data_IF_730192135695
#
_entry.id   IF_730192135695
#
_cell.length_a   1.000
_cell.length_b   1.000
_cell.length_c   1.000
_cell.angle_alpha   90.00
_cell.angle_beta   90.00
_cell.angle_gamma   90.00
#
_symmetry.space_group_name_H-M   'P 1'
#
loop_
_entity.id
_entity.type
_entity.pdbx_description
1 polymer ?
#
# COMPACT_ATOMS: atom_id res chain seq x y z
N UNK A 1 9.86 -8.77 0.83
CA UNK A 1 8.80 -8.50 1.97
C UNK A 1 8.73 -7.01 2.30
N UNK A 2 8.19 -6.27 2.42
CA UNK A 2 7.98 -4.79 2.27
C UNK A 2 8.28 -4.01 3.47
N UNK A 3 9.80 -3.80 3.16
CA UNK A 3 10.84 -2.88 4.20
C UNK A 3 10.24 -2.05 4.28
N UNK A 4 9.09 -0.98 4.28
CA UNK A 4 8.35 0.18 5.00
C UNK A 4 6.82 0.02 5.16
N UNK A 5 6.56 -0.94 4.76
CA UNK A 5 5.10 -1.32 4.82
C UNK A 5 4.64 -2.79 5.53
N UNK A 6 4.45 -3.13 6.27
CA UNK A 6 4.32 -4.18 7.30
C UNK A 6 2.91 -4.78 6.76
N UNK A 7 1.87 -3.64 6.65
CA UNK A 7 0.32 -4.01 6.70
C UNK A 7 0.33 -4.57 4.84
N UNK A 8 1.01 -4.46 4.13
CA UNK A 8 0.92 -4.98 3.15
C UNK A 8 1.72 -5.85 3.00
N UNK A 9 2.33 -6.74 3.62
CA UNK A 9 3.27 -7.85 3.53
C UNK A 9 2.16 -9.12 3.72
N UNK A 10 1.25 -8.88 4.59
CA UNK A 10 0.33 -9.62 5.27
C UNK A 10 -1.03 -9.72 3.80
N UNK A 11 -0.96 -9.08 2.91
CA UNK A 11 -2.15 -8.54 2.11
C UNK A 11 -2.11 -9.54 0.60
N UNK A 12 -3.35 -10.25 0.30
CA UNK A 12 -3.57 -10.62 -0.92
C UNK A 12 -3.62 -9.58 -1.78
N UNK A 13 -2.58 -8.90 -2.75
CA UNK A 13 -2.82 -7.92 -3.57
C UNK A 13 -3.21 -8.30 -5.04
N UNK A 14 -2.86 -10.00 -5.15
CA UNK A 14 -3.52 -10.52 -6.33
C UNK A 14 -2.71 -10.36 -7.86
N UNK A 15 -2.76 -10.88 -9.29
CA UNK A 15 -2.11 -11.26 -9.80
C UNK A 15 -2.14 -9.42 -10.68
N UNK A 16 -1.52 -9.13 -11.29
CA UNK A 16 -0.98 -7.93 -12.36
C UNK A 16 -1.08 -8.47 -13.67
N UNK A 17 -1.85 -8.18 -15.05
CA UNK A 17 -1.58 -7.68 -16.22
C UNK A 17 -1.58 -6.39 -16.77
N UNK A 18 -0.66 -7.02 -17.69
CA UNK A 18 -0.59 -5.22 -18.44
C UNK A 18 -0.10 -5.59 -20.08
N UNK A 19 -0.02 -4.72 -20.88
CA UNK A 19 0.46 -4.90 -22.17
C UNK A 19 1.92 -4.02 -22.25
N UNK A 20 2.92 -4.39 -22.85
CA UNK A 20 3.82 -4.28 -22.46
C UNK A 20 4.39 -4.33 -24.65
N UNK A 21 4.54 -3.26 -24.87
CA UNK A 21 4.99 -3.60 -26.67
C UNK A 21 4.22 -4.48 -27.44
N UNK A 22 2.82 -4.36 -27.43
CA UNK A 22 2.17 -5.06 -27.50
C UNK A 22 1.51 -6.76 -26.85
N UNK A 23 2.90 -7.55 -26.17
CA UNK A 23 2.87 -8.64 -25.28
C UNK A 23 1.84 -8.07 -24.03
N UNK A 24 1.34 -9.17 -23.58
CA UNK A 24 0.76 -9.21 -22.19
C UNK A 24 1.17 -10.10 -21.34
N UNK A 25 2.05 -9.12 -20.32
CA UNK A 25 2.88 -9.16 -19.55
C UNK A 25 2.16 -9.54 -17.94
N UNK A 26 2.04 -10.71 -17.56
CA UNK A 26 1.35 -11.09 -15.92
C UNK A 26 2.49 -11.42 -15.11
N UNK A 27 1.74 -11.83 -13.43
CA UNK A 27 3.15 -11.69 -12.47
C UNK A 27 2.74 -11.77 -11.40
N UNK A 28 2.98 -11.51 -10.26
CA UNK A 28 2.18 -11.09 -8.37
C UNK A 28 2.46 -9.61 -8.49
N UNK A 29 1.63 -9.07 -7.83
CA UNK A 29 2.00 -7.64 -7.25
C UNK A 29 2.55 -7.94 -6.26
N UNK A 30 2.64 -9.10 -5.02
CA UNK A 30 3.41 -8.64 -3.97
C UNK A 30 4.98 -8.87 -4.51
N UNK A 31 5.41 -9.85 -5.21
CA UNK A 31 6.63 -9.38 -5.48
C UNK A 31 7.25 -8.28 -6.37
N UNK A 32 6.09 -7.86 -7.28
CA UNK A 32 6.68 -6.49 -8.09
C UNK A 32 6.41 -4.90 -7.10
N UNK A 33 5.94 -5.36 -5.77
CA UNK A 33 6.07 -4.09 -5.37
C UNK A 33 6.80 -4.28 -4.39
N UNK A 34 7.09 -5.39 -4.12
CA UNK A 34 7.85 -5.35 -2.48
C UNK A 34 9.51 -4.68 -2.29
N UNK A 35 9.62 -4.36 -3.57
CA UNK A 35 11.34 -3.41 -3.40
C UNK A 35 10.90 -1.96 -3.77
N UNK A 36 9.88 -1.47 -3.97
CA UNK A 36 9.11 -0.66 -3.83
C UNK A 36 8.84 0.77 -2.41
N UNK A 37 8.91 1.90 -2.51
CA UNK A 37 8.45 2.57 -1.28
C UNK A 37 7.65 3.52 -1.64
N UNK A 38 6.19 3.60 -0.58
CA UNK A 38 5.11 4.00 -0.83
C UNK A 38 5.79 5.67 -0.11
N UNK A 39 5.64 6.67 -0.74
CA UNK A 39 5.49 8.14 -0.51
C UNK A 39 4.06 8.48 -0.52
N UNK A 40 3.96 9.31 0.53
CA UNK A 40 3.08 10.51 0.73
C UNK A 40 3.03 11.83 0.21
N UNK A 41 1.97 11.90 -0.86
CA UNK A 41 2.10 13.09 -2.15
C UNK A 41 1.24 14.01 -1.31
N UNK A 42 2.27 14.71 -0.15
CA UNK A 42 1.68 16.62 0.33
C UNK A 42 1.60 17.17 -0.86
N UNK A 43 0.53 17.75 -1.22
CA UNK A 43 0.28 19.10 -1.76
C UNK A 43 0.67 20.11 -1.17
N UNK A 44 1.77 20.83 -1.54
CA UNK A 44 2.13 22.52 -1.20
C UNK A 44 1.28 23.27 -1.29
N UNK A 45 0.05 23.50 -1.44
CA UNK A 45 -1.05 24.23 -2.24
C UNK A 45 -1.44 25.13 -0.75
N UNK A 46 -2.18 26.03 -0.77
CA UNK A 46 -3.27 26.67 0.26
C UNK A 46 -4.55 26.12 0.78
N UNK A 47 -4.65 25.64 -0.84
CA UNK A 47 -6.26 24.84 -0.59
C UNK A 47 -6.01 23.34 -0.66
N UNK A 48 -6.50 22.78 0.95
CA UNK A 48 -6.52 21.02 0.80
C UNK A 48 -7.07 20.55 0.02
N UNK A 49 -6.91 19.38 -0.23
CA UNK A 49 -7.86 18.13 -0.74
C UNK A 49 -8.57 17.99 0.14
N UNK A 50 -9.90 17.85 -0.58
CA UNK A 50 -11.01 17.40 -0.06
C UNK A 50 -11.37 16.28 1.17
N UNK A 51 -10.41 15.48 0.93
CA UNK A 51 -10.39 14.13 1.92
C UNK A 51 -9.01 13.97 2.06
N UNK A 52 -8.00 15.25 2.36
CA UNK A 52 -6.82 15.14 3.16
C UNK A 52 -6.46 14.61 4.42
N UNK A 53 -7.95 14.57 5.37
CA UNK A 53 -7.48 13.94 6.78
C UNK A 53 -8.03 12.07 6.17
N UNK A 54 -8.72 11.74 5.52
CA UNK A 54 -8.86 10.24 4.98
C UNK A 54 -7.67 9.86 4.67
N UNK A 55 -6.82 10.36 3.38
CA UNK A 55 -5.66 10.04 3.17
C UNK A 55 -4.97 10.19 4.23
N UNK A 56 -4.68 10.91 5.46
CA UNK A 56 -3.49 10.55 6.48
C UNK A 56 -3.94 9.32 7.16
N UNK A 57 -5.54 9.46 8.29
CA UNK A 57 -5.72 7.97 7.93
C UNK A 57 -5.47 6.61 7.18
N UNK A 58 -5.53 6.66 6.06
CA UNK A 58 -5.13 5.44 4.85
C UNK A 58 -3.90 5.21 5.15
N UNK A 59 -2.94 6.52 5.63
CA UNK A 59 -1.03 6.54 5.43
C UNK A 59 -1.07 6.02 7.13
N UNK A 60 -1.70 6.31 7.84
CA UNK A 60 -1.13 5.79 9.18
C UNK A 60 -1.71 3.67 9.19
N UNK A 61 -2.73 3.74 8.66
CA UNK A 61 -3.27 2.12 8.27
C UNK A 61 -1.67 1.19 7.69
N UNK A 62 -1.54 1.94 7.25
CA UNK A 62 -0.45 1.27 6.20
C UNK A 62 0.48 1.24 6.41
N UNK A 63 1.53 2.71 7.45
CA UNK A 63 2.43 2.43 7.97
C UNK A 63 2.31 1.81 9.27
N UNK A 64 1.52 1.36 10.16
CA UNK A 64 1.04 0.66 10.62
C UNK A 64 1.52 -1.07 11.11
N UNK A 65 2.89 -1.11 11.69
CA UNK A 65 3.78 -2.32 12.08
C UNK A 65 1.85 -3.55 11.83
N UNK A 66 2.32 -4.27 11.47
CA UNK A 66 1.45 -5.41 11.51
C UNK A 66 1.46 -5.92 12.79
N UNK A 67 1.37 -6.06 14.21
CA UNK A 67 1.44 -6.32 15.35
C UNK A 67 0.07 -5.36 15.99
N UNK A 68 -1.07 -5.31 16.99
CA UNK A 68 -1.74 -7.21 17.14
C UNK A 68 -2.82 -6.69 17.45
N UNK A 69 -3.87 -7.49 16.57
CA UNK A 69 -5.20 -7.81 17.12
C UNK A 69 -4.76 -9.22 17.89
N UNK A 70 -4.33 -9.60 18.97
CA UNK A 70 -4.28 -10.82 19.51
C UNK A 70 -5.91 -10.60 20.24
N UNK A 71 -7.22 -11.06 19.52
CA UNK A 71 -8.35 -11.38 20.12
C UNK A 71 -8.36 -12.15 21.64
N UNK A 72 -7.79 -11.64 22.56
CA UNK A 72 -8.61 -12.43 23.95
C UNK A 72 -9.93 -12.87 23.97
N UNK A 73 -10.33 -14.04 23.81
CA UNK A 73 -11.92 -14.68 23.92
C UNK A 73 -11.33 -15.06 25.50
N UNK A 74 -11.92 -14.45 26.17
CA UNK A 74 -12.07 -15.17 27.57
C UNK A 74 -13.58 -15.42 27.97
#
# INVERSE_FOLDING_TARGET
MWAGCPALSGMELGPYSTMVNGEEVTGDSQGLLAPLYFGRRCFYTENQAKNAEDCGKLWELLAEPASTKQEDFS
#
